data_IF_783680601433
#
_entry.id   IF_783680601433
#
_cell.length_a   1.000
_cell.length_b   1.000
_cell.length_c   1.000
_cell.angle_alpha   90.00
_cell.angle_beta   90.00
_cell.angle_gamma   90.00
#
_symmetry.space_group_name_H-M   'P 1'
#
loop_
_entity.id
_entity.type
_entity.pdbx_description
1 polymer ?
#
# COMPACT_ATOMS: atom_id res chain seq x y z
N UNK A 1 -12.37 -4.06 33.21
CA UNK A 1 -13.29 -3.51 32.17
C UNK A 1 -12.31 -3.42 31.03
N UNK A 2 -12.66 -4.22 29.97
CA UNK A 2 -11.68 -4.05 28.76
C UNK A 2 -12.16 -3.34 27.97
N UNK A 3 -12.28 -1.80 27.63
CA UNK A 3 -12.50 -0.80 26.68
C UNK A 3 -12.86 -1.82 25.09
N UNK A 4 -14.17 -1.66 24.52
CA UNK A 4 -14.35 -2.04 23.16
C UNK A 4 -13.47 -1.98 22.25
N UNK A 5 -12.91 -2.83 21.73
CA UNK A 5 -11.76 -2.58 20.55
C UNK A 5 -12.78 -2.02 19.72
N UNK A 6 -12.61 -0.97 19.12
CA UNK A 6 -12.82 -0.19 17.73
C UNK A 6 -11.82 -0.68 17.12
N UNK A 7 -11.70 -1.22 16.05
CA UNK A 7 -11.01 -1.37 15.34
C UNK A 7 -10.64 0.08 14.23
N UNK A 8 -9.59 0.66 14.38
CA UNK A 8 -9.09 1.39 13.52
C UNK A 8 -9.75 1.91 12.31
N UNK A 9 -9.86 3.19 12.30
CA UNK A 9 -10.75 3.00 10.82
C UNK A 9 -9.46 2.94 9.38
N UNK A 10 -8.16 2.86 9.82
CA UNK A 10 -7.23 2.70 8.85
C UNK A 10 -6.04 1.92 9.55
N UNK A 11 -5.86 0.70 9.27
CA UNK A 11 -4.37 -0.28 9.78
C UNK A 11 -3.68 -0.32 8.61
N UNK A 12 -2.44 -0.58 8.43
CA UNK A 12 -1.18 -0.92 7.84
C UNK A 12 0.13 -1.52 8.64
N UNK A 13 -0.17 -3.05 8.35
CA UNK A 13 1.00 -4.17 8.78
C UNK A 13 1.90 -4.27 7.91
N UNK A 14 3.00 -3.44 7.78
CA UNK A 14 4.23 -4.53 7.10
C UNK A 14 5.21 -5.45 7.66
N UNK A 15 5.37 -6.42 6.86
CA UNK A 15 6.07 -7.98 7.13
C UNK A 15 6.95 -7.67 5.99
N UNK A 16 8.25 -7.91 6.20
CA UNK A 16 9.29 -7.99 5.59
C UNK A 16 9.66 -9.46 4.98
N UNK A 17 9.89 -9.42 3.45
CA UNK A 17 9.31 -11.44 3.00
C UNK A 17 10.83 -11.33 2.10
N UNK A 18 11.31 -12.75 2.10
CA UNK A 18 12.13 -13.23 1.21
C UNK A 18 11.15 -13.77 -0.06
N UNK A 19 10.67 -12.43 -0.56
CA UNK A 19 9.71 -13.50 -1.65
C UNK A 19 10.20 -13.21 -3.27
N UNK A 20 9.67 -13.90 -4.40
CA UNK A 20 10.20 -13.54 -5.34
C UNK A 20 10.49 -12.26 -5.80
N UNK A 21 11.52 -12.17 -6.58
CA UNK A 21 12.16 -10.82 -7.57
C UNK A 21 10.63 -10.54 -7.67
N UNK A 22 10.17 -9.16 -8.00
CA UNK A 22 10.66 -8.23 -7.01
C UNK A 22 10.41 -7.58 -5.68
N UNK A 23 9.44 -8.74 -5.29
CA UNK A 23 9.11 -8.61 -3.65
C UNK A 23 9.61 -8.48 -2.72
N UNK A 24 9.46 -7.93 -2.00
CA UNK A 24 10.44 -7.54 -0.50
C UNK A 24 9.87 -7.49 0.72
N UNK A 25 8.58 -7.12 0.61
CA UNK A 25 8.11 -6.52 1.86
C UNK A 25 6.17 -7.27 1.41
N UNK A 26 5.51 -7.79 1.75
CA UNK A 26 3.97 -7.91 2.47
C UNK A 26 3.50 -7.43 3.34
N UNK A 27 2.55 -6.40 2.74
CA UNK A 27 1.59 -5.30 3.39
C UNK A 27 0.14 -6.00 3.81
N UNK A 28 -0.83 -5.62 4.86
CA UNK A 28 -1.47 -6.45 5.59
C UNK A 28 -2.80 -4.72 5.76
N UNK A 29 -3.36 -4.63 4.90
CA UNK A 29 -3.96 -2.90 4.63
C UNK A 29 -5.92 -3.57 5.08
N UNK A 30 -5.83 -2.51 5.97
CA UNK A 30 -7.51 -2.56 5.95
C UNK A 30 -8.22 -1.10 6.46
N UNK A 31 -9.13 -0.82 6.12
CA UNK A 31 -9.60 0.32 5.58
C UNK A 31 -11.07 0.73 5.56
N UNK A 32 -11.77 1.90 6.04
CA UNK A 32 -12.59 2.06 5.32
C UNK A 32 -12.88 2.78 4.15
N UNK A 33 -14.28 2.77 3.10
CA UNK A 33 -13.80 3.73 2.26
C UNK A 33 -15.23 4.31 2.27
N UNK A 34 -15.61 5.59 2.25
CA UNK A 34 -17.06 5.96 2.25
C UNK A 34 -17.17 6.75 0.93
N UNK A 35 -18.49 7.10 0.49
CA UNK A 35 -18.87 7.92 -1.06
C UNK A 35 -18.12 8.98 -1.30
N UNK A 36 -17.66 9.91 -0.69
CA UNK A 36 -16.51 11.08 -0.38
C UNK A 36 -15.23 10.76 -0.92
N UNK A 37 -14.57 9.50 -0.71
CA UNK A 37 -13.40 9.06 -0.81
C UNK A 37 -13.08 8.70 -2.36
N UNK A 38 -14.39 8.65 -2.93
CA UNK A 38 -14.15 7.66 -4.42
C UNK A 38 -14.54 8.29 -5.60
N UNK A 39 -13.19 8.30 -6.51
CA UNK A 39 -13.33 8.87 -7.88
C UNK A 39 -14.37 8.13 -8.80
N UNK A 40 -15.27 8.42 -9.48
CA UNK A 40 -15.56 7.41 -10.21
C UNK A 40 -15.43 6.97 -11.51
N UNK A 41 -15.00 6.02 -12.06
CA UNK A 41 -14.52 5.79 -13.32
C UNK A 41 -15.03 5.31 -14.42
N UNK A 42 -16.71 5.24 -14.03
CA UNK A 42 -17.79 4.42 -15.60
C UNK A 42 -19.10 5.17 -14.59
N UNK A 43 -19.98 5.35 -15.44
CA UNK A 43 -21.51 5.83 -14.62
C UNK A 43 -22.14 5.47 -16.08
N UNK A 44 -22.80 3.94 -16.43
CA UNK A 44 -23.76 3.81 -17.25
C UNK A 44 -24.94 4.06 -16.63
N UNK A 45 -26.22 4.20 -16.42
CA UNK A 45 -27.65 4.42 -15.44
C UNK A 45 -28.30 4.36 -16.48
N UNK A 46 -28.68 3.33 -16.28
CA UNK A 46 -30.36 2.60 -16.63
C UNK A 46 -30.84 2.56 -15.34
N UNK A 47 -32.48 3.52 -15.42
CA UNK A 47 -33.29 3.32 -14.38
C UNK A 47 -33.94 1.91 -14.32
N UNK A 48 -34.32 1.46 -12.86
CA UNK A 48 -34.70 0.00 -12.88
C UNK A 48 -33.93 -0.94 -13.23
N UNK A 49 -32.62 -0.87 -13.53
CA UNK A 49 -31.90 -1.95 -13.67
C UNK A 49 -30.83 -2.10 -12.26
N UNK A 50 -29.88 -3.40 -12.28
CA UNK A 50 -29.05 -3.25 -12.05
C UNK A 50 -27.83 -2.49 -12.71
N UNK A 51 -27.30 -1.92 -12.11
CA UNK A 51 -26.03 -1.65 -13.21
C UNK A 51 -24.99 -1.43 -12.04
N UNK A 52 -23.56 -1.75 -12.64
CA UNK A 52 -22.44 -1.55 -12.19
C UNK A 52 -21.71 -0.57 -12.41
N UNK A 53 -21.24 0.16 -10.99
CA UNK A 53 -20.12 1.46 -11.28
C UNK A 53 -18.66 1.14 -10.66
N UNK A 54 -17.83 1.44 -11.38
CA UNK A 54 -16.75 1.54 -11.18
C UNK A 54 -15.60 2.11 -10.64
N UNK A 55 -14.70 1.89 -9.29
CA UNK A 55 -14.96 3.37 -8.48
C UNK A 55 -12.97 3.01 -8.15
N UNK A 56 -12.50 4.10 -8.12
CA UNK A 56 -10.89 4.03 -7.82
C UNK A 56 -10.83 4.61 -6.25
N UNK A 57 -10.02 3.82 -5.23
CA UNK A 57 -10.34 3.62 -3.81
C UNK A 57 -9.04 4.53 -3.65
N UNK A 58 -8.67 5.41 -2.75
CA UNK A 58 -7.18 5.71 -2.10
C UNK A 58 -6.88 4.64 -0.72
N UNK A 59 -5.95 3.95 -1.05
CA UNK A 59 -5.78 3.16 0.45
C UNK A 59 -4.43 4.30 0.64
N UNK A 60 -4.55 3.64 2.59
CA UNK A 60 -3.69 4.07 3.86
C UNK A 60 -2.38 3.72 3.08
N UNK A 61 -1.98 2.91 2.40
CA UNK A 61 -0.63 2.41 1.87
C UNK A 61 -0.23 3.42 0.83
N UNK A 62 1.10 3.94 1.54
CA UNK A 62 1.82 4.72 0.78
C UNK A 62 3.44 3.95 0.51
N UNK A 63 4.14 3.78 -0.28
CA UNK A 63 5.30 2.66 -0.41
C UNK A 63 6.51 3.43 0.34
N UNK A 64 7.00 3.26 1.34
CA UNK A 64 8.22 3.32 1.62
C UNK A 64 9.54 3.86 0.55
N UNK A 65 10.35 5.26 0.55
CA UNK A 65 10.97 5.57 -0.39
C UNK A 65 11.00 5.45 -1.55
N UNK A 66 9.46 5.32 -1.66
CA UNK A 66 8.96 5.99 -3.29
C UNK A 66 9.97 6.63 -4.24
N UNK A 67 9.89 6.00 -5.37
CA UNK A 67 10.83 6.19 -6.50
C UNK A 67 9.62 5.97 -7.75
N UNK A 68 9.34 7.36 -8.34
CA UNK A 68 8.45 6.93 -9.40
C UNK A 68 9.22 6.36 -10.73
N UNK A 69 10.96 6.61 -11.16
CA UNK A 69 11.11 6.03 -11.93
C UNK A 69 12.13 4.30 -11.20
N UNK A 70 11.52 4.01 -10.54
CA UNK A 70 11.40 2.58 -10.12
C UNK A 70 10.24 1.33 -10.20
N UNK A 71 10.94 0.77 -11.63
CA UNK A 71 9.69 0.01 -12.20
C UNK A 71 8.93 -1.29 -11.31
N UNK A 72 10.00 -1.72 -10.02
CA UNK A 72 9.69 -2.04 -9.48
C UNK A 72 8.99 -2.01 -7.91
N UNK A 73 8.99 -0.66 -7.88
CA UNK A 73 7.75 -0.03 -6.99
C UNK A 73 6.25 0.05 -7.66
N UNK A 74 6.44 0.26 -8.52
CA UNK A 74 4.74 0.19 -9.45
C UNK A 74 4.05 -0.98 -9.73
N UNK A 75 4.92 -2.40 -8.98
CA UNK A 75 4.03 -3.36 -9.68
C UNK A 75 3.75 -3.95 -8.24
N UNK A 76 2.72 -3.62 -8.02
CA UNK A 76 1.71 -4.47 -6.56
C UNK A 76 0.94 -5.37 -6.98
N UNK A 77 0.93 -6.51 -6.46
CA UNK A 77 0.16 -7.67 -6.49
C UNK A 77 -1.04 -7.53 -5.22
N UNK A 78 -2.11 -8.35 -5.11
CA UNK A 78 -3.00 -8.15 -4.24
C UNK A 78 -3.85 -8.83 -3.99
N UNK A 79 -4.44 -9.79 -2.11
CA UNK A 79 -5.38 -9.87 -2.51
C UNK A 79 -6.52 -9.71 -1.59
N UNK A 80 -7.46 -9.34 -2.16
CA UNK A 80 -8.20 -8.42 -0.91
C UNK A 80 -9.84 -8.93 -1.04
N UNK A 81 -10.55 -8.46 0.25
CA UNK A 81 -12.13 -8.42 -0.10
C UNK A 81 -12.45 -7.00 0.35
N UNK A 82 -13.74 -6.82 0.09
CA UNK A 82 -14.09 -5.70 0.63
C UNK A 82 -15.70 -6.13 1.11
N UNK A 83 -16.13 -5.76 1.91
CA UNK A 83 -17.83 -5.24 2.16
C UNK A 83 -18.25 -4.60 2.92
N UNK A 84 -19.48 -4.48 2.09
CA UNK A 84 -20.60 -3.20 2.37
C UNK A 84 -20.98 -3.21 4.21
N UNK A 85 -20.72 -2.33 5.05
CA UNK A 85 -20.41 -2.35 6.37
C UNK A 85 -21.51 -1.44 7.33
N UNK A 86 -21.92 -0.30 6.37
CA UNK A 86 -23.07 0.48 6.57
C UNK A 86 -23.78 1.31 5.18
N UNK A 87 -25.04 1.61 5.14
CA UNK A 87 -25.43 1.62 4.03
C UNK A 87 -26.69 2.52 4.76
N UNK A 88 -27.10 4.26 4.52
CA UNK A 88 -27.44 4.70 4.26
C UNK A 88 -28.76 5.17 2.85
N UNK A 89 -29.97 5.01 3.20
CA UNK A 89 -30.42 5.70 1.99
C UNK A 89 -32.08 6.81 2.41
N UNK A 90 -31.80 7.35 1.94
CA UNK A 90 -32.74 8.54 1.95
C UNK A 90 -34.24 8.50 1.81
N UNK A 91 -34.69 6.98 1.31
CA UNK A 91 -36.15 6.93 1.10
C UNK A 91 -36.69 5.14 1.92
N UNK A 92 -37.17 5.20 2.01
CA UNK A 92 -38.07 3.71 2.25
C UNK A 92 -38.34 2.62 1.39
N UNK A 93 -37.61 2.93 -0.16
CA UNK A 93 -37.73 2.07 -1.44
C UNK A 93 -36.74 1.26 -1.20
N UNK A 94 -37.13 0.16 -1.93
CA UNK A 94 -36.14 -1.04 -1.94
C UNK A 94 -35.05 -0.99 -2.71
N UNK A 95 -33.75 -1.22 -2.21
CA UNK A 95 -32.59 -0.94 -2.67
C UNK A 95 -31.65 -1.91 -2.63
N UNK A 96 -30.47 -2.07 -3.64
CA UNK A 96 -29.99 -2.95 -4.11
C UNK A 96 -28.61 -2.46 -4.00
N UNK A 97 -27.31 -2.86 -3.41
CA UNK A 97 -26.33 -2.81 -3.34
C UNK A 97 -25.09 -3.28 -2.57
N UNK A 98 -24.05 -4.17 -3.36
CA UNK A 98 -23.15 -5.12 -3.43
C UNK A 98 -21.53 -4.47 -3.90
N UNK A 99 -21.04 -5.08 -3.41
CA UNK A 99 -19.58 -5.00 -3.72
C UNK A 99 -19.37 -6.17 -4.67
N UNK A 100 -19.16 -5.94 -6.08
CA UNK A 100 -19.40 -6.97 -6.76
C UNK A 100 -17.99 -7.62 -7.16
N UNK A 101 -17.16 -7.27 -7.59
CA UNK A 101 -15.82 -7.23 -7.55
C UNK A 101 -14.32 -6.17 -7.55
N UNK A 102 -13.34 -6.94 -7.26
CA UNK A 102 -12.42 -5.77 -6.92
C UNK A 102 -11.08 -6.34 -8.17
N UNK A 103 -10.81 -5.03 -8.80
CA UNK A 103 -9.68 -5.09 -9.80
C UNK A 103 -8.74 -6.32 -9.58
N UNK A 104 -7.80 -6.65 -10.27
CA UNK A 104 -6.61 -7.27 -10.31
C UNK A 104 -5.87 -6.23 -10.17
N UNK A 105 -5.27 -5.29 -10.89
CA UNK A 105 -4.35 -4.21 -11.05
C UNK A 105 -4.38 -3.19 -9.79
N UNK A 106 -3.80 -3.33 -8.71
CA UNK A 106 -3.59 -2.01 -7.99
C UNK A 106 -3.00 -1.05 -8.88
N UNK A 107 -2.81 0.29 -8.63
CA UNK A 107 -2.29 1.65 -9.32
C UNK A 107 -1.51 2.38 -8.37
N UNK A 108 -0.12 2.33 -8.45
CA UNK A 108 0.17 3.36 -7.34
C UNK A 108 0.55 4.56 -8.23
N UNK A 109 -0.05 5.93 -7.35
CA UNK A 109 -0.01 6.82 -7.88
C UNK A 109 1.95 7.55 -7.87
N UNK A 110 1.80 8.39 -8.94
CA UNK A 110 2.87 8.93 -9.65
C UNK A 110 3.56 9.80 -8.57
N UNK A 111 3.01 10.57 -7.96
CA UNK A 111 3.93 11.70 -7.22
C UNK A 111 3.75 11.13 -5.47
N UNK A 112 2.49 10.49 -5.20
CA UNK A 112 3.12 9.94 -3.62
C UNK A 112 3.43 8.74 -3.08
N UNK A 113 3.38 7.81 -4.68
CA UNK A 113 3.70 6.73 -3.73
C UNK A 113 2.36 5.99 -3.20
N UNK A 114 1.36 6.35 -3.37
CA UNK A 114 0.10 5.71 -2.71
C UNK A 114 -0.60 4.85 -3.83
N UNK A 115 -1.17 3.84 -3.08
CA UNK A 115 -1.74 2.55 -3.49
C UNK A 115 -3.29 2.66 -3.65
N UNK A 116 -3.98 2.12 -5.04
CA UNK A 116 -5.33 2.80 -5.12
C UNK A 116 -5.84 1.51 -5.51
N UNK A 117 -7.24 1.09 -4.98
CA UNK A 117 -7.70 -0.36 -5.77
C UNK A 117 -8.75 -0.01 -6.60
N UNK A 118 -9.10 -0.39 -7.54
CA UNK A 118 -10.51 -0.65 -8.48
C UNK A 118 -11.54 -1.49 -7.94
N UNK A 119 -12.09 -1.50 -7.41
CA UNK A 119 -13.87 -1.91 -7.28
C UNK A 119 -15.00 -1.18 -8.04
N UNK A 120 -15.68 -3.02 -8.56
CA UNK A 120 -16.74 -2.60 -8.77
C UNK A 120 -18.51 -2.66 -7.96
N UNK A 121 -19.33 -1.47 -7.67
CA UNK A 121 -19.87 -2.12 -6.87
C UNK A 121 -21.58 -2.25 -7.81
N UNK A 122 -22.24 -3.22 -7.60
CA UNK A 122 -23.38 -3.62 -8.13
C UNK A 122 -24.54 -2.63 -7.17
N UNK A 123 -25.47 -1.53 -8.47
CA UNK A 123 -26.21 -0.85 -7.15
C UNK A 123 -27.73 -1.22 -8.27
N UNK A 124 -28.55 -0.61 -7.80
CA UNK A 124 -30.27 -1.04 -8.81
C UNK A 124 -30.55 1.09 -8.34
N UNK A 125 -30.75 1.73 -9.11
CA UNK A 125 -31.29 2.96 -9.00
C UNK A 125 -32.42 2.50 -9.50
N UNK A 126 -33.39 3.43 -8.77
CA UNK A 126 -34.89 3.41 -8.64
C UNK A 126 -35.36 4.25 -9.89
N UNK A 127 -34.37 5.72 -9.80
CA UNK A 127 -35.08 6.59 -10.16
C UNK A 127 -34.32 7.18 -11.63
N UNK A 128 -35.27 7.60 -12.16
CA UNK A 128 -35.18 7.98 -13.76
C UNK A 128 -34.87 9.37 -13.62
N UNK A 129 -34.52 10.34 -12.49
CA UNK A 129 -34.13 11.58 -12.32
C UNK A 129 -32.88 11.69 -11.97
N UNK A 130 -32.31 12.83 -13.39
CA UNK A 130 -30.50 13.26 -13.19
C UNK A 130 -29.70 14.12 -11.93
N UNK A 131 -31.33 14.53 -11.47
CA UNK A 131 -30.88 15.64 -10.38
C UNK A 131 -31.25 15.18 -9.18
N UNK A 132 -31.59 14.11 -8.50
CA UNK A 132 -32.32 13.73 -7.67
C UNK A 132 -30.61 12.86 -7.25
N UNK A 133 -29.96 13.66 -6.53
CA UNK A 133 -28.26 13.27 -5.06
C UNK A 133 -29.13 12.45 -3.91
N UNK A 134 -30.51 11.62 -3.94
CA UNK A 134 -31.00 10.51 -3.11
C UNK A 134 -29.38 9.52 -2.96
N UNK A 135 -28.28 9.84 -2.58
CA UNK A 135 -27.23 9.64 -2.51
C UNK A 135 -27.06 8.03 -1.35
N UNK A 136 -27.19 6.96 -2.16
CA UNK A 136 -27.07 5.50 -1.38
C UNK A 136 -25.81 6.24 -0.51
N UNK A 137 -25.77 6.55 0.31
CA UNK A 137 -24.74 6.49 1.57
C UNK A 137 -23.77 5.45 2.05
N UNK A 138 -22.91 5.15 1.68
CA UNK A 138 -21.92 4.06 2.15
C UNK A 138 -21.24 3.69 2.94
N UNK A 139 -20.30 2.95 3.59
CA UNK A 139 -19.31 2.60 4.27
C UNK A 139 -18.94 1.00 3.88
N UNK A 140 -17.67 1.35 2.91
CA UNK A 140 -17.28 -0.41 2.36
C UNK A 140 -15.74 -0.25 3.46
N UNK A 141 -16.00 -1.88 3.98
CA UNK A 141 -14.39 -2.04 4.45
C UNK A 141 -13.67 -2.95 3.49
N UNK A 142 -12.42 -2.64 3.49
CA UNK A 142 -11.36 -3.19 2.10
C UNK A 142 -10.86 -3.78 3.57
N UNK A 143 -10.02 -5.08 3.21
CA UNK A 143 -9.31 -5.90 3.90
C UNK A 143 -8.30 -6.52 2.85
N UNK A 144 -6.70 -6.27 2.62
CA UNK A 144 -6.09 -6.83 1.22
C UNK A 144 -4.51 -6.97 2.17
N UNK A 145 -4.33 -8.24 1.49
CA UNK A 145 -2.57 -8.37 1.57
C UNK A 145 -1.91 -8.14 0.36
N UNK A 146 -0.62 -6.94 0.19
CA UNK A 146 -0.13 -6.56 -1.07
C UNK A 146 0.98 -6.93 -0.55
N UNK A 147 1.37 -7.53 -2.10
CA UNK A 147 2.94 -7.57 -2.16
C UNK A 147 3.27 -6.53 -3.21
N UNK A 148 4.46 -6.07 -2.76
CA UNK A 148 5.22 -5.24 -3.14
C UNK A 148 6.99 -4.68 -2.65
N UNK A 149 7.39 -3.73 -3.48
CA UNK A 149 8.73 -3.86 -3.30
C UNK A 149 9.10 -2.02 -2.17
N UNK A 150 9.74 -2.41 -1.34
CA UNK A 150 10.18 -1.08 -0.79
C UNK A 150 11.49 -0.60 -0.07
N UNK A 151 12.14 -0.12 -0.75
CA UNK A 151 14.01 -0.05 -0.41
C UNK A 151 14.48 -0.18 0.87
N UNK A 152 15.06 -0.94 1.56
CA UNK A 152 15.39 -1.37 2.91
C UNK A 152 15.95 0.55 2.73
N UNK A 153 16.23 0.47 4.57
CA UNK A 153 17.18 1.55 4.71
C UNK A 153 18.26 0.20 4.44
N UNK A 154 19.71 1.13 4.12
CA UNK A 154 20.92 0.19 5.09
C UNK A 154 21.26 -0.27 6.06
N UNK A 155 20.82 -0.91 6.64
CA UNK A 155 21.11 -1.35 8.27
C UNK A 155 22.40 -0.17 8.55
N UNK A 156 22.43 -0.51 9.80
CA UNK A 156 23.93 0.22 10.22
C UNK A 156 25.03 -1.22 9.96
N UNK A 157 24.82 -2.16 9.53
CA UNK A 157 25.48 -3.74 9.46
C UNK A 157 26.26 -3.11 8.16
N UNK A 158 25.67 -2.22 7.10
CA UNK A 158 26.60 -1.92 5.33
C UNK A 158 27.09 -0.73 5.98
N UNK A 159 26.65 0.04 6.89
CA UNK A 159 28.22 1.70 6.97
C UNK A 159 29.43 1.00 7.76
N UNK A 160 29.37 -0.18 8.78
CA UNK A 160 29.98 -0.47 9.54
C UNK A 160 30.90 -1.70 8.51
N UNK A 161 30.40 -2.23 7.95
CA UNK A 161 31.42 -3.08 7.13
C UNK A 161 31.90 -2.03 5.53
N UNK A 162 31.69 -1.04 5.24
CA UNK A 162 32.46 -0.41 4.70
C UNK A 162 33.41 0.29 5.00
N UNK A 163 32.86 0.91 6.19
CA UNK A 163 34.21 1.83 7.64
C UNK A 163 35.70 0.91 7.58
N UNK A 164 34.91 -0.71 7.68
CA UNK A 164 36.05 -1.64 8.35
C UNK A 164 36.91 -2.12 6.86
N UNK A 165 36.35 -2.17 5.90
CA UNK A 165 37.30 -2.23 4.61
C UNK A 165 38.14 -1.57 4.38
N UNK A 166 38.33 -0.15 4.44
CA UNK A 166 39.33 0.81 4.47
C UNK A 166 40.22 1.14 5.70
N UNK A 167 40.22 0.17 6.27
CA UNK A 167 41.14 -0.35 7.30
C UNK A 167 42.12 -1.19 7.22
N UNK A 168 41.94 -2.27 6.25
CA UNK A 168 43.23 -2.82 6.07
C UNK A 168 44.08 -2.30 4.46
N UNK A 169 45.05 -1.12 5.07
CA UNK A 169 46.45 -1.02 4.51
C UNK A 169 47.88 -2.15 5.00
N UNK A 170 48.33 -2.45 4.25
CA UNK A 170 48.81 -4.04 4.20
C UNK A 170 50.16 -3.94 5.95
N UNK A 171 50.04 -4.53 6.44
CA UNK A 171 51.30 -4.64 7.45
C UNK A 171 52.31 -5.45 6.28
N UNK A 172 53.25 -4.40 5.93
CA UNK A 172 54.44 -5.35 5.33
C UNK A 172 55.37 -5.44 6.53
N UNK A 173 56.93 -6.66 6.20
CA UNK A 173 57.43 -6.90 7.51
C UNK A 173 57.99 -5.99 7.63
N UNK A 174 57.86 -6.11 9.42
CA UNK A 174 58.51 -5.03 10.05
C UNK A 174 60.30 -4.78 9.65
N UNK A 175 60.84 -3.82 9.79
CA UNK A 175 62.21 -3.14 9.57
C UNK A 175 63.11 -3.88 10.39
N UNK A 176 63.87 -4.19 10.15
CA UNK A 176 65.12 -5.12 11.19
C UNK A 176 66.09 -3.48 11.32
N UNK A 177 66.37 -3.22 12.13
CA UNK A 177 66.94 -2.30 12.93
C UNK A 177 68.49 -2.93 12.94
N UNK A 178 69.62 -2.78 12.11
CA UNK A 178 71.41 -3.22 12.23
C UNK A 178 71.12 -1.43 12.25
N UNK A 179 71.82 -1.37 13.55
CA UNK A 179 73.05 -0.36 14.17
C UNK A 179 74.16 -0.80 14.97
N UNK A 180 75.25 -0.71 14.55
CA UNK A 180 76.18 -0.75 14.87
C UNK A 180 76.61 -0.34 15.74
N UNK A 181 77.49 -1.24 16.68
CA UNK A 181 77.79 -0.26 17.36
C UNK A 181 79.68 0.22 17.29
N UNK A 182 79.86 1.42 17.23
CA UNK A 182 80.96 1.89 17.47
C UNK A 182 81.32 3.06 18.85
N UNK A 183 82.14 2.21 19.94
CA UNK A 183 83.28 2.97 20.35
C UNK A 183 82.79 4.08 21.28
N UNK A 184 83.44 3.82 22.36
CA UNK A 184 84.51 5.04 23.11
C UNK A 184 83.87 5.79 24.44
N UNK A 185 84.25 5.39 25.76
CA UNK A 185 85.24 5.86 26.52
C UNK A 185 85.57 5.45 27.41
#
# INVERSE_FOLDING_TARGET
MTAPLIPPESQVLRIPVAGPYPYNTLAYVQYLVTREDLESLTISIAAGQIVRETFRSPSPLILHGFDSTDQRQKRVEHSSTAVLTSLAASDAEPFTAAVDSIGIDAQVDDESGQVFFTFSQAKRYVYSSPFFDKQLNFAIRFSSWVLLYEPRPEGPDERDKARNLHARVPVGPPPVKHFGDVGGQ
#
